data_IF_607498922862
#
_entry.id   IF_607498922862
#
_cell.length_a   1.000
_cell.length_b   1.000
_cell.length_c   1.000
_cell.angle_alpha   90.00
_cell.angle_beta   90.00
_cell.angle_gamma   90.00
#
_symmetry.space_group_name_H-M   'P 1'
#
loop_
_entity.id
_entity.type
_entity.pdbx_description
1 polymer ?
#
# COMPACT_ATOMS: atom_id res chain seq x y z
N UNK A 1 16.15 -19.92 20.76
CA UNK A 1 15.45 -20.05 20.86
C UNK A 1 14.89 -19.13 19.90
N UNK A 2 15.41 -17.90 19.85
CA UNK A 2 15.11 -16.78 19.37
C UNK A 2 15.57 -16.56 18.21
N UNK A 3 16.54 -17.31 17.73
CA UNK A 3 16.86 -17.56 16.18
C UNK A 3 15.91 -17.47 14.99
N UNK A 4 15.40 -19.26 15.43
CA UNK A 4 14.18 -19.44 15.04
C UNK A 4 12.55 -18.77 14.54
N UNK A 5 13.09 -17.66 14.96
CA UNK A 5 12.06 -17.03 15.22
C UNK A 5 12.18 -15.56 14.09
N UNK A 6 13.47 -15.25 14.07
CA UNK A 6 13.62 -14.14 12.81
C UNK A 6 13.91 -14.53 11.93
N UNK A 7 14.34 -15.99 11.41
CA UNK A 7 14.36 -16.31 9.95
C UNK A 7 12.69 -16.88 9.31
N UNK A 8 11.91 -17.31 10.17
CA UNK A 8 10.17 -17.35 9.98
C UNK A 8 9.77 -16.20 9.55
N UNK A 9 10.56 -14.71 9.94
CA UNK A 9 10.05 -13.33 9.65
C UNK A 9 10.38 -12.97 8.07
N UNK A 10 11.30 -13.82 7.82
CA UNK A 10 11.94 -13.24 6.12
C UNK A 10 10.71 -13.42 4.94
N UNK A 11 10.05 -13.84 4.33
CA UNK A 11 9.22 -14.07 3.83
C UNK A 11 8.02 -12.70 4.02
N UNK A 12 7.70 -12.27 4.96
CA UNK A 12 6.71 -11.47 5.96
C UNK A 12 7.15 -10.61 5.54
N UNK A 13 8.55 -9.98 5.78
CA UNK A 13 9.36 -8.77 6.03
C UNK A 13 9.41 -8.55 4.26
N UNK A 14 9.99 -9.67 3.41
CA UNK A 14 9.66 -9.39 1.76
C UNK A 14 8.41 -9.04 1.38
N UNK A 15 7.54 -9.86 1.38
CA UNK A 15 6.02 -8.64 1.18
C UNK A 15 5.42 -8.01 1.53
N UNK A 16 6.52 -7.13 2.44
CA UNK A 16 5.73 -5.94 3.13
C UNK A 16 6.46 -4.76 2.43
N UNK A 17 8.11 -4.87 1.72
CA UNK A 17 8.80 -4.09 1.41
C UNK A 17 8.96 -4.28 -0.31
N UNK A 18 8.23 -5.12 -0.71
CA UNK A 18 7.98 -5.23 -2.08
C UNK A 18 7.73 -4.25 -3.46
N UNK A 19 6.41 -3.43 -2.24
CA UNK A 19 6.00 -2.17 -3.29
C UNK A 19 7.07 -1.19 -3.54
N UNK A 20 7.85 -0.77 -2.38
CA UNK A 20 8.79 -0.05 -2.10
C UNK A 20 10.71 -0.44 -2.95
N UNK A 21 10.73 -1.93 -2.97
CA UNK A 21 11.67 -2.19 -3.36
C UNK A 21 11.33 -1.93 -5.07
N UNK A 22 9.77 -1.99 -5.92
CA UNK A 22 9.58 -1.69 -7.24
C UNK A 22 9.85 -0.38 -7.16
N UNK A 23 9.59 0.64 -6.69
CA UNK A 23 9.88 2.26 -6.64
C UNK A 23 11.46 1.95 -6.89
N UNK A 24 12.27 1.74 -5.87
CA UNK A 24 13.72 1.68 -5.65
C UNK A 24 14.06 1.10 -7.22
N UNK A 25 13.70 0.33 -7.14
CA UNK A 25 14.08 -0.74 -8.48
C UNK A 25 13.89 -0.21 -10.09
N UNK A 26 12.75 0.34 -10.37
CA UNK A 26 12.49 1.02 -11.58
C UNK A 26 12.80 2.60 -11.35
N UNK A 27 13.14 3.00 -10.92
CA UNK A 27 13.50 4.47 -10.44
C UNK A 27 15.10 4.42 -10.88
N UNK A 28 16.13 3.22 -10.30
CA UNK A 28 17.10 2.99 -10.63
C UNK A 28 17.56 2.39 -11.78
N UNK A 29 16.34 1.48 -12.10
CA UNK A 29 16.66 1.07 -13.85
C UNK A 29 16.41 2.43 -14.96
N UNK A 30 15.78 2.95 -14.66
CA UNK A 30 15.28 4.41 -15.58
C UNK A 30 16.96 5.26 -15.75
N UNK A 31 17.03 5.51 -14.66
CA UNK A 31 18.54 6.42 -14.58
C UNK A 31 19.77 5.56 -14.98
N UNK A 32 19.71 4.53 -14.70
CA UNK A 32 21.19 4.12 -14.65
C UNK A 32 21.25 3.83 -16.06
N UNK A 33 19.81 3.05 -17.05
CA UNK A 33 20.18 2.13 -17.85
C UNK A 33 19.45 3.60 -19.25
N UNK A 34 19.15 4.81 -18.52
CA UNK A 34 18.40 5.78 -19.85
C UNK A 34 17.00 5.54 -20.15
N UNK A 35 16.22 4.64 -19.69
CA UNK A 35 14.84 3.75 -20.03
C UNK A 35 13.86 5.20 -19.95
N UNK A 36 13.51 5.38 -20.68
CA UNK A 36 12.03 6.14 -20.95
C UNK A 36 10.87 5.38 -20.08
N UNK A 37 10.69 4.33 -20.86
CA UNK A 37 10.00 3.06 -20.27
C UNK A 37 9.66 2.92 -18.86
N UNK A 38 10.94 2.36 -18.25
CA UNK A 38 11.11 2.57 -16.74
C UNK A 38 10.63 3.60 -15.76
N UNK A 39 11.38 5.35 -16.69
CA UNK A 39 11.02 6.37 -16.12
C UNK A 39 9.71 6.72 -15.91
N UNK A 40 8.85 6.16 -17.27
CA UNK A 40 6.97 6.58 -17.35
C UNK A 40 6.44 5.26 -16.55
N UNK A 41 6.68 4.19 -16.02
CA UNK A 41 6.70 3.57 -14.90
C UNK A 41 6.80 3.61 -13.44
N UNK A 42 7.98 4.80 -13.34
CA UNK A 42 8.00 5.34 -11.69
C UNK A 42 7.29 6.15 -11.82
N UNK A 43 6.73 6.69 -13.14
CA UNK A 43 5.98 8.20 -12.79
C UNK A 43 4.91 7.47 -12.81
N UNK A 44 4.11 6.77 -13.08
CA UNK A 44 2.78 5.96 -12.89
C UNK A 44 2.69 5.45 -11.31
N UNK A 45 3.84 5.06 -10.80
CA UNK A 45 3.77 4.50 -9.42
C UNK A 45 3.59 5.36 -8.45
N UNK A 46 4.43 6.58 -8.47
CA UNK A 46 4.21 7.97 -7.91
C UNK A 46 2.84 8.65 -7.55
N UNK A 47 1.88 8.58 -9.27
CA UNK A 47 1.20 9.20 -8.95
C UNK A 47 -0.11 8.34 -8.75
N UNK A 48 0.29 6.83 -8.50
CA UNK A 48 -0.21 5.68 -7.92
C UNK A 48 -0.41 6.22 -6.49
N UNK A 49 0.68 6.86 -5.79
CA UNK A 49 0.96 6.57 -4.67
C UNK A 49 0.29 8.04 -4.08
N UNK A 50 -0.21 9.20 -4.87
CA UNK A 50 -0.69 10.33 -4.91
C UNK A 50 -1.73 10.16 -4.76
N UNK A 51 -2.68 9.66 -5.47
CA UNK A 51 -4.03 9.04 -5.58
C UNK A 51 -4.70 8.36 -4.45
N UNK A 52 -3.81 7.09 -3.93
CA UNK A 52 -4.26 6.71 -3.00
C UNK A 52 -4.20 7.61 -1.58
N UNK A 53 -3.14 8.94 -1.03
CA UNK A 53 -3.35 9.59 -0.58
C UNK A 53 -4.40 10.31 -0.25
N UNK A 54 -4.88 10.97 -1.45
CA UNK A 54 -6.16 11.45 -1.72
C UNK A 54 -7.00 10.84 -1.92
N UNK A 55 -7.57 9.90 -2.28
CA UNK A 55 -9.02 8.97 -1.77
C UNK A 55 -8.90 8.61 -0.16
N UNK A 56 -7.98 8.27 0.24
CA UNK A 56 -7.91 7.80 2.00
C UNK A 56 -8.33 9.11 2.52
N UNK A 57 -7.57 10.19 2.02
CA UNK A 57 -7.90 11.91 2.61
C UNK A 57 -9.05 12.42 2.70
N UNK A 58 -10.16 12.15 1.29
CA UNK A 58 -11.85 12.22 0.55
C UNK A 58 -12.59 11.24 1.54
N UNK A 59 -12.09 10.08 1.14
CA UNK A 59 -13.18 8.95 2.08
C UNK A 59 -12.97 9.22 3.58
N UNK A 60 -12.28 9.68 4.42
CA UNK A 60 -11.91 10.36 6.02
C UNK A 60 -13.44 11.55 5.75
N UNK A 61 -12.92 12.34 5.15
CA UNK A 61 -13.85 13.90 4.89
C UNK A 61 -15.43 13.33 4.82
N UNK A 62 -15.47 12.39 4.05
CA UNK A 62 -16.98 11.95 3.52
C UNK A 62 -17.86 11.26 4.68
N UNK A 63 -16.91 10.04 4.91
CA UNK A 63 -17.43 8.94 5.95
C UNK A 63 -17.27 9.33 7.35
N UNK A 64 -16.48 10.58 7.57
CA UNK A 64 -16.54 10.71 8.96
C UNK A 64 -15.41 9.68 9.02
N UNK A 65 -14.58 9.90 10.63
CA UNK A 65 -13.16 9.47 11.13
C UNK A 65 -13.57 8.43 11.84
N UNK A 66 -14.72 7.99 12.04
CA UNK A 66 -15.24 6.53 12.98
C UNK A 66 -15.73 5.67 12.43
N UNK A 67 -16.14 5.89 10.83
CA UNK A 67 -16.84 4.96 9.45
C UNK A 67 -16.12 3.77 9.96
N UNK A 68 -16.98 2.58 10.28
CA UNK A 68 -16.23 1.18 10.69
C UNK A 68 -15.63 0.86 9.32
N UNK A 69 -15.78 1.10 7.89
CA UNK A 69 -15.55 0.50 7.13
C UNK A 69 -13.86 1.36 6.59
N UNK A 70 -13.71 2.46 6.84
CA UNK A 70 -12.34 2.95 6.70
C UNK A 70 -11.30 2.46 7.94
N UNK A 71 -11.80 1.92 8.71
CA UNK A 71 -11.12 1.56 10.54
C UNK A 71 -10.63 0.25 10.08
N UNK A 72 -8.75 0.40 10.28
CA UNK A 72 -8.23 -0.72 10.06
C UNK A 72 -8.65 -1.67 11.31
N UNK A 73 -8.19 -2.79 11.24
CA UNK A 73 -8.56 -3.91 12.09
C UNK A 73 -8.02 -3.48 13.49
N UNK A 74 -8.63 -4.16 14.61
CA UNK A 74 -7.98 -3.89 15.71
C UNK A 74 -6.73 -4.38 16.01
N UNK A 75 -5.95 -3.52 16.91
CA UNK A 75 -4.47 -3.86 17.08
C UNK A 75 -2.83 -3.68 15.50
N UNK A 76 -3.89 -3.17 14.58
CA UNK A 76 -3.47 -2.52 13.34
C UNK A 76 -2.46 -1.63 13.67
N UNK A 77 -0.83 -1.94 13.57
CA UNK A 77 0.06 -0.93 13.99
C UNK A 77 0.30 -0.45 12.74
N UNK A 78 1.14 0.18 12.57
CA UNK A 78 1.88 1.55 11.93
C UNK A 78 3.24 0.92 11.84
N UNK A 79 3.45 0.73 10.49
CA UNK A 79 4.60 -0.57 10.82
C UNK A 79 5.60 -0.33 9.84
N UNK A 80 5.68 0.98 9.33
CA UNK A 80 6.37 1.93 8.42
C UNK A 80 6.36 1.32 7.05
N UNK A 81 7.96 1.91 6.23
CA UNK A 81 8.51 1.19 5.06
C UNK A 81 9.20 -0.29 5.38
N UNK A 82 9.89 -0.06 6.58
CA UNK A 82 10.69 -1.05 6.92
C UNK A 82 10.41 -1.50 8.33
N UNK A 83 10.49 -2.65 8.59
CA UNK A 83 9.94 -3.19 10.15
C UNK A 83 10.29 -2.32 11.21
N UNK A 84 9.91 -1.64 11.93
CA UNK A 84 10.10 -1.07 13.35
C UNK A 84 10.38 -1.41 14.37
N UNK A 85 10.86 -1.74 14.96
CA UNK A 85 11.22 -2.32 16.55
C UNK A 85 10.29 -2.57 17.20
N UNK A 86 9.44 -1.44 17.42
CA UNK A 86 8.20 -0.96 18.17
C UNK A 86 7.05 -0.68 17.35
N UNK A 87 6.34 -0.91 16.39
CA UNK A 87 5.66 -0.35 15.44
C UNK A 87 4.49 0.72 16.18
N UNK A 88 4.10 1.76 16.32
CA UNK A 88 3.13 2.31 16.99
C UNK A 88 1.68 2.57 16.37
N UNK A 89 0.72 2.47 17.18
CA UNK A 89 -0.57 2.23 16.74
C UNK A 89 -0.98 3.42 15.59
N UNK A 90 -1.95 2.47 14.11
CA UNK A 90 -1.88 2.67 13.00
C UNK A 90 -3.48 4.41 13.12
N UNK A 91 -2.71 5.30 13.05
CA UNK A 91 -4.11 6.33 13.26
C UNK A 91 -4.77 6.66 11.85
N UNK A 92 -3.90 6.20 10.65
CA UNK A 92 -4.43 6.36 9.38
C UNK A 92 -5.51 5.57 8.86
N UNK A 93 -6.60 6.19 7.91
CA UNK A 93 -6.89 5.22 7.07
C UNK A 93 -6.77 3.97 6.73
N UNK A 94 -7.31 2.91 6.77
CA UNK A 94 -7.14 1.71 6.25
C UNK A 94 -7.70 1.13 4.53
N UNK A 95 -8.16 2.33 4.30
CA UNK A 95 -8.99 2.20 2.91
C UNK A 95 -8.84 3.64 1.59
N UNK A 96 -8.09 3.34 0.37
CA UNK A 96 -7.72 1.64 -0.28
C UNK A 96 -6.44 1.20 0.55
N UNK A 97 -6.46 0.09 0.55
CA UNK A 97 -4.48 -0.41 0.88
C UNK A 97 -4.08 0.05 -0.02
N UNK A 98 -2.89 0.79 -0.16
CA UNK A 98 -1.20 1.10 -0.61
C UNK A 98 -0.98 -0.16 -1.75
N UNK A 99 -0.65 -0.82 -0.58
CA UNK A 99 -0.01 -2.43 -1.22
C UNK A 99 -0.63 -3.16 -2.19
N UNK A 100 -1.92 -3.17 -1.92
CA UNK A 100 -2.47 -3.36 -2.88
C UNK A 100 -2.89 -2.94 -4.13
N UNK A 101 -3.47 -1.82 -4.41
CA UNK A 101 -3.28 -0.72 -4.60
C UNK A 101 -1.89 -0.93 -6.24
N UNK A 102 -0.69 -0.63 -5.52
CA UNK A 102 0.44 -0.80 -6.11
C UNK A 102 0.75 -2.23 -6.68
N UNK A 103 0.69 -2.82 -5.86
CA UNK A 103 0.79 -4.34 -6.41
C UNK A 103 -0.12 -4.62 -7.81
N UNK A 104 -1.31 -4.54 -7.86
CA UNK A 104 -2.48 -4.47 -8.61
C UNK A 104 -1.71 -3.90 -10.01
N UNK A 105 -1.25 -2.68 -9.64
CA UNK A 105 -1.09 -1.65 -10.88
C UNK A 105 0.14 -2.00 -11.65
N UNK A 106 0.91 -3.07 -10.78
CA UNK A 106 2.41 -3.57 -11.06
C UNK A 106 1.83 -4.39 -12.24
N UNK A 107 0.96 -5.27 -11.86
CA UNK A 107 0.64 -6.59 -12.07
C UNK A 107 0.11 -6.44 -13.23
N UNK A 108 -1.15 -5.26 -13.61
CA UNK A 108 -1.81 -5.10 -15.18
C UNK A 108 -0.87 -4.33 -15.75
N UNK A 109 0.32 -3.64 -15.80
CA UNK A 109 1.59 -2.70 -16.61
C UNK A 109 2.19 -4.08 -16.50
N UNK A 110 2.77 -5.14 -16.17
CA UNK A 110 4.24 -6.10 -16.08
C UNK A 110 3.50 -6.82 -17.23
N UNK A 111 2.02 -7.18 -16.56
CA UNK A 111 1.30 -8.37 -18.11
C UNK A 111 0.99 -7.76 -19.10
N UNK A 112 0.38 -6.40 -19.89
CA UNK A 112 0.82 -6.11 -20.80
C UNK A 112 2.05 -6.12 -21.24
N UNK A 113 2.95 -6.00 -20.95
CA UNK A 113 4.56 -6.08 -21.22
C UNK A 113 4.75 -7.86 -21.53
N UNK A 114 4.56 -8.42 -21.00
CA UNK A 114 4.68 -9.75 -21.35
C UNK A 114 3.87 -10.08 -22.85
N UNK A 115 2.81 -9.34 -22.42
CA UNK A 115 1.64 -9.52 -23.89
C UNK A 115 2.67 -9.06 -25.00
N UNK A 116 2.91 -8.00 -25.15
CA UNK A 116 2.98 -7.00 -25.81
C UNK A 116 4.82 -7.94 -26.53
N UNK A 117 5.45 -8.43 -25.67
CA UNK A 117 6.61 -9.00 -25.71
C UNK A 117 6.48 -10.39 -26.57
N UNK A 118 5.27 -11.17 -26.66
CA UNK A 118 5.12 -12.83 -27.12
C UNK A 118 4.87 -12.34 -28.56
N UNK A 119 4.46 -11.10 -29.20
CA UNK A 119 4.46 -10.90 -30.43
C UNK A 119 2.50 -11.17 -30.65
N UNK A 120 1.87 -11.52 -29.31
CA UNK A 120 0.07 -11.60 -29.70
C UNK A 120 0.00 -9.84 -29.66
N UNK A 121 -0.38 -10.30 -31.01
CA UNK A 121 -1.39 -8.89 -31.41
C UNK A 121 -2.65 -8.88 -30.23
N UNK A 122 -3.02 -7.69 -29.05
CA UNK A 122 -3.76 -7.61 -28.28
C UNK A 122 -4.95 -7.15 -28.74
N UNK A 123 -5.85 -8.13 -28.44
CA UNK A 123 -7.03 -8.42 -29.23
C UNK A 123 -7.99 -6.85 -29.46
N UNK A 124 -7.81 -6.54 -28.95
CA UNK A 124 -8.58 -4.70 -28.68
C UNK A 124 -8.13 -3.57 -30.04
N UNK A 125 -6.39 -3.78 -30.29
CA UNK A 125 -6.29 -3.16 -31.13
C UNK A 125 -6.54 -4.19 -32.66
N UNK A 126 -7.91 -4.36 -33.15
CA UNK A 126 -8.30 -4.52 -34.46
C UNK A 126 -8.13 -3.13 -35.24
N UNK A 127 -7.18 -2.86 -35.87
CA UNK A 127 -6.78 -2.27 -37.24
C UNK A 127 -7.27 -3.02 -38.29
N UNK A 128 -8.14 -2.75 -39.07
CA UNK A 128 -8.91 -3.05 -40.01
C UNK A 128 -8.07 -2.71 -41.71
N UNK A 129 -6.93 -3.67 -41.60
CA UNK A 129 -6.70 -3.41 -42.82
C UNK A 129 -6.35 -5.37 -43.23
N UNK A 130 -6.76 -6.07 -44.02
CA UNK A 130 -6.59 -7.46 -43.90
C UNK A 130 -5.23 -7.70 -45.34
N UNK A 131 -4.07 -7.71 -44.86
CA UNK A 131 -2.67 -8.23 -45.55
C UNK A 131 -2.43 -9.45 -45.14
N UNK A 132 -2.32 -10.18 -46.31
CA UNK A 132 -2.50 -11.45 -46.71
C UNK A 132 -1.18 -12.22 -45.99
N UNK A 133 -1.74 -13.35 -45.34
CA UNK A 133 -0.91 -14.77 -45.04
C UNK A 133 1.00 -14.59 -44.82
N UNK A 134 1.08 -14.31 -43.61
CA UNK A 134 2.25 -15.16 -42.95
C UNK A 134 1.90 -15.71 -42.00
N UNK A 135 1.43 -17.16 -41.86
CA UNK A 135 1.24 -18.08 -40.88
C UNK A 135 2.49 -18.07 -39.92
N UNK A 136 2.40 -17.23 -38.50
CA UNK A 136 3.44 -16.76 -37.34
C UNK A 136 3.21 -18.49 -36.59
N UNK A 137 4.19 -19.44 -36.12
CA UNK A 137 3.90 -20.39 -35.66
C UNK A 137 3.70 -19.56 -34.12
N UNK A 138 2.17 -20.25 -33.76
CA UNK A 138 1.54 -19.87 -32.67
C UNK A 138 2.36 -20.01 -31.75
N UNK A 139 3.08 -19.52 -31.03
CA UNK A 139 4.21 -19.75 -29.72
C UNK A 139 3.26 -20.48 -28.81
N UNK A 140 3.66 -21.54 -28.26
CA UNK A 140 2.80 -22.80 -27.06
C UNK A 140 2.49 -21.54 -25.90
N UNK A 141 1.03 -21.29 -25.76
CA UNK A 141 0.52 -20.45 -25.19
C UNK A 141 1.04 -20.64 -23.47
N UNK A 142 1.60 -22.06 -23.25
CA UNK A 142 2.55 -22.31 -22.15
C UNK A 142 3.69 -21.00 -21.80
N UNK A 143 4.02 -21.06 -22.48
CA UNK A 143 5.36 -19.49 -22.49
C UNK A 143 4.82 -18.18 -21.53
N UNK A 144 3.62 -17.44 -22.26
CA UNK A 144 2.92 -16.53 -21.67
C UNK A 144 2.27 -17.14 -19.93
N UNK A 145 1.88 -18.38 -19.81
CA UNK A 145 1.30 -18.53 -18.50
C UNK A 145 2.19 -18.64 -17.70
N UNK A 146 3.31 -18.74 -17.69
CA UNK A 146 4.21 -19.14 -16.77
C UNK A 146 4.66 -17.34 -16.03
N UNK A 147 4.97 -16.67 -17.08
CA UNK A 147 5.32 -15.08 -16.29
C UNK A 147 3.99 -14.50 -15.96
N UNK A 148 3.07 -14.72 -16.89
CA UNK A 148 2.08 -13.64 -16.12
C UNK A 148 1.11 -14.68 -14.46
N UNK A 149 1.33 -15.99 -14.58
CA UNK A 149 0.96 -16.53 -13.32
C UNK A 149 1.92 -16.24 -12.35
N UNK A 150 3.48 -15.68 -12.37
CA UNK A 150 4.41 -15.37 -11.38
C UNK A 150 3.71 -13.94 -10.82
N UNK A 151 3.23 -13.21 -12.25
CA UNK A 151 3.53 -11.82 -11.66
C UNK A 151 1.90 -11.63 -11.26
N UNK A 152 1.12 -12.51 -10.98
CA UNK A 152 -0.02 -12.21 -10.07
C UNK A 152 0.02 -13.10 -8.79
N UNK A 153 0.84 -14.43 -8.67
CA UNK A 153 1.04 -15.05 -7.88
C UNK A 153 1.89 -13.66 -6.44
N UNK A 154 2.71 -13.20 -7.19
CA UNK A 154 3.64 -12.38 -6.56
C UNK A 154 2.60 -10.99 -5.75
N UNK A 155 1.91 -10.34 -6.98
CA UNK A 155 0.84 -9.78 -6.42
C UNK A 155 0.08 -10.08 -5.53
N UNK A 156 -0.70 -11.10 -5.62
CA UNK A 156 -1.97 -11.80 -4.45
C UNK A 156 -1.28 -12.31 -3.16
N UNK A 157 0.03 -12.86 -3.37
CA UNK A 157 0.78 -12.43 -1.79
C UNK A 157 0.89 -11.42 -1.37
N UNK A 158 1.81 -10.25 -2.04
CA UNK A 158 1.29 -8.95 -1.38
C UNK A 158 0.29 -8.50 -0.79
N UNK A 159 -1.29 -8.60 -1.58
CA UNK A 159 -2.19 -8.57 -1.14
C UNK A 159 -2.41 -9.52 0.30
N UNK A 160 -2.72 -10.62 0.30
CA UNK A 160 -2.80 -11.61 0.93
C UNK A 160 -1.68 -11.14 2.53
N UNK A 161 -0.28 -11.11 2.20
CA UNK A 161 0.38 -10.49 3.33
C UNK A 161 -0.19 -9.46 4.53
N UNK A 162 -1.46 -8.18 3.93
CA UNK A 162 -2.16 -7.26 4.54
C UNK A 162 -3.03 -7.56 5.36
N UNK A 163 -3.77 -8.84 5.10
CA UNK A 163 -4.79 -9.45 6.08
C UNK A 163 -4.36 -10.11 6.96
N UNK A 164 -5.56 -10.56 7.58
CA UNK A 164 -5.43 -11.84 8.55
C UNK A 164 -5.39 -13.19 8.21
N UNK A 165 -5.34 -13.23 6.93
CA UNK A 165 -5.37 -14.37 5.97
C UNK A 165 -4.00 -14.74 5.74
N UNK A 166 -2.84 -13.94 6.42
CA UNK A 166 -1.43 -13.77 5.51
C UNK A 166 -0.62 -15.00 6.13
N UNK A 167 -1.04 -15.97 7.62
CA UNK A 167 -0.71 -16.85 7.57
C UNK A 167 0.80 -17.25 8.05
N UNK A 168 1.70 -17.62 7.42
CA UNK A 168 3.22 -17.66 7.15
C UNK A 168 3.62 -16.14 6.77
N UNK A 169 3.16 -15.19 6.56
CA UNK A 169 2.82 -14.20 5.22
C UNK A 169 2.88 -12.66 6.39
N UNK A 170 2.40 -13.42 7.56
CA UNK A 170 1.75 -12.50 8.45
C UNK A 170 2.86 -11.88 9.34
N UNK A 171 2.65 -10.36 9.28
CA UNK A 171 3.23 -9.08 10.53
C UNK A 171 3.04 -9.56 11.79
N UNK A 172 3.96 -10.04 12.60
CA UNK A 172 3.85 -10.94 13.91
C UNK A 172 4.08 -9.45 15.01
N UNK A 173 3.14 -8.99 15.58
CA UNK A 173 3.80 -7.83 16.87
C UNK A 173 3.32 -8.56 17.73
N UNK A 174 4.67 -9.04 18.77
CA UNK A 174 4.49 -9.47 19.81
C UNK A 174 4.36 -10.80 19.87
N UNK A 175 4.78 -11.56 19.14
CA UNK A 175 4.39 -13.45 18.68
C UNK A 175 3.02 -13.06 18.23
N UNK A 176 2.09 -12.26 17.89
CA UNK A 176 0.84 -12.20 17.57
C UNK A 176 0.72 -11.51 16.29
N UNK A 177 0.00 -12.49 15.09
CA UNK A 177 -0.10 -12.15 13.81
C UNK A 177 -1.20 -10.87 13.84
N UNK A 178 -0.80 -9.40 13.01
CA UNK A 178 -1.24 -8.68 13.26
C UNK A 178 -2.11 -8.08 12.00
N UNK A 179 -3.61 -8.00 11.67
CA UNK A 179 -4.14 -7.78 10.55
C UNK A 179 -3.86 -6.32 10.20
N UNK A 180 -3.20 -5.85 8.80
CA UNK A 180 -2.81 -4.23 8.71
C UNK A 180 -4.48 -3.73 7.86
N UNK A 181 -5.11 -4.60 7.53
CA UNK A 181 -6.12 -4.00 6.34
C UNK A 181 -7.01 -5.22 6.51
N UNK A 182 -8.45 -4.76 6.19
CA UNK A 182 -9.56 -5.74 6.26
C UNK A 182 -9.35 -6.44 4.37
N UNK A 183 -10.47 -7.68 3.99
CA UNK A 183 -10.63 -8.05 3.12
C UNK A 183 -10.86 -6.69 1.98
N UNK A 184 -12.14 -6.21 2.28
CA UNK A 184 -12.92 -5.17 1.55
C UNK A 184 -11.63 -4.42 1.25
N UNK A 185 -10.69 -4.14 2.13
CA UNK A 185 -9.71 -2.27 1.89
C UNK A 185 -8.74 -2.86 1.01
N UNK A 186 -8.13 -4.03 1.36
CA UNK A 186 -7.40 -4.79 -0.21
C UNK A 186 -8.15 -5.38 -1.54
N UNK A 187 -9.28 -5.77 -1.18
CA UNK A 187 -9.88 -5.37 -2.72
C UNK A 187 -10.34 -4.44 -3.47
N UNK A 188 -10.82 -3.54 -2.41
CA UNK A 188 -10.84 -2.16 -3.27
C UNK A 188 -9.50 -1.30 -3.62
N UNK A 189 -8.38 -1.89 -2.39
CA UNK A 189 -7.24 -1.06 -3.19
C UNK A 189 -7.06 -1.83 -4.69
N UNK A 190 -6.90 -3.08 -4.55
CA UNK A 190 -6.48 -4.11 -5.76
C UNK A 190 -7.66 -3.70 -7.03
N UNK A 191 -8.34 -3.51 -6.65
CA UNK A 191 -9.99 -2.54 -7.96
C UNK A 191 -8.96 -1.43 -8.70
N UNK A 192 -8.82 -0.53 -7.40
CA UNK A 192 -8.17 0.81 -8.43
C UNK A 192 -7.03 0.85 -9.05
N UNK A 193 -5.88 -0.39 -8.14
CA UNK A 193 -4.52 -0.58 -8.65
C UNK A 193 -4.56 -0.89 -10.29
N UNK A 194 -5.55 -1.85 -10.42
CA UNK A 194 -5.83 -2.48 -11.51
C UNK A 194 -6.58 -1.31 -12.32
N UNK A 195 -7.77 -0.67 -12.63
CA UNK A 195 -7.78 0.65 -12.95
C UNK A 195 -6.83 1.68 -13.51
N UNK A 196 -6.13 1.96 -12.77
CA UNK A 196 -5.40 2.55 -12.73
C UNK A 196 -3.63 2.43 -13.72
N UNK A 197 -3.72 1.01 -13.75
CA UNK A 197 -3.06 0.01 -14.45
C UNK A 197 -3.43 0.02 -15.91
N UNK A 198 -4.64 -0.15 -15.87
CA UNK A 198 -4.86 0.02 -17.39
C UNK A 198 -5.26 1.77 -18.29
N UNK A 199 -5.65 2.51 -17.24
CA UNK A 199 -5.31 3.68 -17.70
C UNK A 199 -3.45 4.33 -17.76
N UNK A 200 -3.18 3.58 -17.24
CA UNK A 200 -1.72 3.95 -17.51
C UNK A 200 -0.84 3.70 -18.73
N UNK A 201 -1.05 2.07 -18.93
CA UNK A 201 -0.88 1.32 -20.31
C UNK A 201 -1.56 1.85 -21.45
N UNK A 202 -3.21 2.40 -21.21
CA UNK A 202 -3.30 3.23 -22.21
C UNK A 202 -2.77 4.75 -22.34
N UNK A 203 -2.02 5.32 -21.82
CA UNK A 203 -1.34 6.25 -21.74
C UNK A 203 -0.25 6.41 -22.26
N UNK A 204 0.53 5.26 -21.79
CA UNK A 204 1.65 5.05 -22.42
C UNK A 204 2.10 4.70 -23.85
N UNK A 205 0.54 4.45 -24.10
CA UNK A 205 0.28 3.90 -25.85
C UNK A 205 -0.54 4.90 -26.77
N UNK A 206 -0.99 6.31 -26.14
CA UNK A 206 -0.90 7.38 -27.15
C UNK A 206 -2.51 6.87 -26.77
N UNK A 207 -3.35 6.38 -26.17
CA UNK A 207 -4.27 5.96 -26.38
C UNK A 207 -5.32 6.38 -24.92
N UNK A 208 -6.61 6.77 -24.74
CA UNK A 208 -7.20 7.43 -24.05
C UNK A 208 -7.14 7.07 -22.45
N UNK A 209 -6.33 7.40 -21.35
CA UNK A 209 -7.02 7.04 -20.43
C UNK A 209 -7.75 7.65 -19.24
N UNK A 210 -8.65 8.31 -19.48
CA UNK A 210 -9.93 8.92 -18.80
C UNK A 210 -10.92 8.10 -18.60
N UNK A 211 -11.72 6.99 -19.58
CA UNK A 211 -12.43 5.49 -18.75
C UNK A 211 -12.19 5.26 -17.68
N UNK A 212 -10.51 5.09 -17.78
CA UNK A 212 -10.00 3.82 -16.54
C UNK A 212 -10.08 4.28 -14.95
N UNK A 213 -9.69 5.81 -15.46
CA UNK A 213 -9.76 6.63 -14.32
C UNK A 213 -10.80 7.32 -13.65
N UNK A 214 -12.22 7.71 -14.63
CA UNK A 214 -13.30 7.98 -13.92
C UNK A 214 -13.93 6.45 -13.23
N UNK A 215 -13.57 5.44 -14.23
CA UNK A 215 -14.43 4.06 -13.14
C UNK A 215 -13.69 3.98 -11.74
N UNK A 216 -12.23 4.48 -11.73
CA UNK A 216 -11.42 4.31 -10.43
C UNK A 216 -12.27 5.47 -9.31
N UNK A 217 -12.45 6.35 -10.29
CA UNK A 217 -13.18 7.52 -9.12
C UNK A 217 -14.52 6.95 -8.48
N UNK A 218 -15.29 6.13 -9.67
CA UNK A 218 -16.53 5.87 -9.17
C UNK A 218 -16.40 4.89 -8.22
N UNK A 219 -15.70 4.02 -8.29
CA UNK A 219 -15.27 3.05 -7.21
C UNK A 219 -15.17 3.43 -5.97
N UNK A 220 -14.34 4.46 -5.85
CA UNK A 220 -13.97 5.29 -4.58
C UNK A 220 -15.42 5.89 -4.17
N UNK A 221 -16.22 6.51 -5.34
CA UNK A 221 -17.36 7.40 -4.67
C UNK A 221 -18.44 6.30 -4.11
N UNK A 222 -18.33 5.17 -4.75
CA UNK A 222 -19.29 4.35 -3.99
C UNK A 222 -18.92 3.42 -2.62
N UNK A 223 -17.80 3.37 -2.71
CA UNK A 223 -17.30 3.47 -0.94
C UNK A 223 -17.07 4.00 -0.07
N UNK A 224 -17.08 5.63 -0.46
CA UNK A 224 -17.54 6.48 0.17
C UNK A 224 -18.94 6.30 0.46
N UNK A 225 -19.79 6.51 -0.10
CA UNK A 225 -21.29 6.59 -0.44
C UNK A 225 -21.59 5.11 0.71
N UNK A 226 -21.43 4.15 0.62
CA UNK A 226 -21.57 3.08 1.68
C UNK A 226 -20.71 3.32 3.01
N UNK A 227 -19.70 3.80 2.97
CA UNK A 227 -18.81 4.00 4.39
C UNK A 227 -19.99 5.38 5.15
N UNK A 228 -20.44 6.01 4.13
CA UNK A 228 -20.90 7.28 4.92
C UNK A 228 -22.22 6.78 5.74
N UNK A 229 -23.15 5.47 4.61
CA UNK A 229 -24.37 5.16 5.04
C UNK A 229 -23.90 4.47 6.56
N UNK A 230 -23.43 3.46 6.38
CA UNK A 230 -22.95 3.10 7.90
C UNK A 230 -22.47 3.85 8.76
N UNK A 231 -22.04 4.98 8.85
CA UNK A 231 -21.54 6.11 9.61
C UNK A 231 -23.09 6.55 10.41
N UNK A 232 -24.05 6.98 9.09
CA UNK A 232 -25.50 7.20 9.38
C UNK A 232 -26.09 6.31 10.47
N UNK A 233 -26.13 4.93 9.95
CA UNK A 233 -26.79 4.06 10.95
C UNK A 233 -26.37 3.50 12.23
N UNK A 234 -25.06 3.75 12.52
CA UNK A 234 -24.50 3.46 13.42
C UNK A 234 -24.91 4.53 14.38
N UNK A 235 -24.82 5.91 13.85
CA UNK A 235 -25.42 7.22 14.98
C UNK A 235 -26.99 6.98 15.09
N UNK A 236 -27.38 6.21 13.98
CA UNK A 236 -29.19 6.48 15.03
C UNK A 236 -29.13 5.32 15.92
N UNK A 237 -27.83 4.55 16.28
CA UNK A 237 -28.68 3.15 16.76
C UNK A 237 -27.94 3.49 18.13
N UNK A 238 -26.77 4.14 18.10
CA UNK A 238 -26.44 5.19 19.78
C UNK A 238 -27.34 5.57 20.59
N UNK A 239 -28.43 6.50 20.17
CA UNK A 239 -29.23 7.68 20.29
C UNK A 239 -30.32 6.91 21.43
N UNK A 240 -30.52 5.64 21.55
CA UNK A 240 -31.29 4.82 22.26
C UNK A 240 -30.75 4.45 23.73
N UNK A 241 -29.48 4.01 23.72
CA UNK A 241 -28.87 3.58 24.50
C UNK A 241 -28.26 4.18 26.07
N UNK A 242 -28.37 5.65 25.84
CA UNK A 242 -27.64 6.53 26.74
C UNK A 242 -28.88 7.25 27.63
N UNK A 243 -30.33 6.56 27.22
CA UNK A 243 -31.19 6.92 28.03
C UNK A 243 -31.54 6.16 29.21
N UNK A 244 -30.78 4.97 29.59
CA UNK A 244 -31.15 3.60 30.40
C UNK A 244 -30.43 3.89 31.76
N UNK A 245 -28.81 4.61 31.33
CA UNK A 245 -28.04 4.98 32.11
C UNK A 245 -27.93 5.67 33.28
N UNK A 246 -28.98 6.55 33.42
CA UNK A 246 -29.26 7.97 34.29
C UNK A 246 -30.32 7.31 35.47
N UNK A 247 -30.06 6.03 35.61
CA UNK A 247 -31.74 6.09 36.36
C UNK A 247 -31.22 4.67 37.95
N UNK A 248 -29.98 4.63 38.01
CA UNK A 248 -29.08 4.05 39.48
C UNK A 248 -28.38 4.04 39.62
N UNK A 249 -27.55 4.79 39.86
CA UNK A 249 -26.74 4.94 41.21
C UNK A 249 -26.46 6.07 41.96
N UNK A 250 -27.67 6.37 42.96
CA UNK A 250 -27.23 7.21 44.40
C UNK A 250 -27.33 6.40 45.50
N UNK A 251 -26.41 6.31 45.53
CA UNK A 251 -25.88 5.37 47.23
C UNK A 251 -24.63 5.71 47.50
N UNK A 252 -24.36 6.96 48.32
CA UNK A 252 -23.11 6.78 49.24
C UNK A 252 -21.74 6.30 49.06
N UNK A 253 -21.03 6.95 49.75
CA UNK A 253 -20.20 7.06 50.67
C UNK A 253 -18.76 7.75 50.59
N UNK A 254 -18.26 8.90 51.46
CA UNK A 254 -17.18 9.22 52.27
C UNK A 254 -15.59 9.06 51.94
N UNK A 255 -15.80 10.20 51.93
CA UNK A 255 -13.89 11.29 52.52
C UNK A 255 -13.07 10.78 52.24
N UNK A 256 -11.68 11.06 51.98
CA UNK A 256 -10.20 10.70 51.96
C UNK A 256 -9.98 12.34 51.11
N UNK A 257 -9.59 13.05 52.33
CA UNK A 257 -8.27 14.40 52.49
C UNK A 257 -7.31 13.91 52.41
N UNK A 258 -6.20 14.94 51.66
CA UNK A 258 -5.07 14.58 51.89
C UNK A 258 -3.83 15.16 50.47
N UNK A 259 -3.36 16.29 50.46
CA UNK A 259 -2.01 16.71 50.23
C UNK A 259 -2.27 16.80 48.72
N UNK A 260 -2.09 18.00 47.85
CA UNK A 260 -1.50 18.99 48.24
C UNK A 260 0.18 18.75 48.10
N UNK A 261 1.01 18.70 46.74
CA UNK A 261 2.19 19.56 46.44
C UNK A 261 2.64 19.35 45.15
N UNK A 262 2.11 21.05 45.04
CA UNK A 262 3.88 20.98 43.96
C UNK A 262 3.28 21.19 42.33
N UNK A 263 3.32 21.81 41.49
CA UNK A 263 4.10 22.85 40.72
C UNK A 263 5.07 22.02 39.81
N UNK A 264 4.68 22.66 38.41
CA UNK A 264 5.29 23.65 37.36
C UNK A 264 5.00 23.80 36.24
N UNK A 265 4.72 25.03 36.10
CA UNK A 265 4.14 25.31 34.82
C UNK A 265 5.55 26.14 34.08
N UNK A 266 5.67 25.25 32.59
CA UNK A 266 6.57 25.42 31.98
C UNK A 266 5.84 25.00 30.38
N UNK A 267 5.87 26.12 29.56
CA UNK A 267 5.49 26.79 28.70
C UNK A 267 7.19 26.74 27.68
N UNK A 268 7.53 26.01 26.79
CA UNK A 268 8.60 25.79 26.20
C UNK A 268 8.09 25.55 24.62
N UNK A 269 7.96 27.16 23.92
CA UNK A 269 7.60 26.74 22.36
C UNK A 269 9.35 27.06 21.75
N UNK A 270 10.07 25.97 21.16
CA UNK A 270 11.04 26.26 20.37
C UNK A 270 11.66 24.47 20.30
N UNK A 271 11.02 23.75 19.53
CA UNK A 271 12.15 23.28 19.24
C UNK A 271 12.87 23.59 17.90
N UNK A 272 13.68 24.16 17.90
CA UNK A 272 15.72 23.95 17.16
C UNK A 272 15.88 22.53 17.39
N UNK A 273 15.85 21.67 16.54
CA UNK A 273 16.88 20.72 16.14
C UNK A 273 17.93 20.93 15.71
N UNK A 274 18.95 20.94 16.71
CA UNK A 274 20.43 21.12 16.56
C UNK A 274 20.78 19.74 16.55
N UNK A 275 21.63 19.82 14.78
CA UNK A 275 22.12 18.57 13.96
C UNK A 275 23.64 18.95 14.89
N UNK A 276 24.10 18.03 15.70
CA UNK A 276 25.14 17.87 16.50
C UNK A 276 25.94 16.85 15.13
N UNK A 277 26.58 17.21 14.01
CA UNK A 277 27.41 16.70 13.63
C UNK A 277 28.52 16.11 14.19
N UNK A 278 28.62 14.45 13.85
CA UNK A 278 29.66 14.49 14.49
C UNK A 278 30.55 13.51 13.73
N UNK A 279 31.36 14.08 13.03
CA UNK A 279 32.35 13.59 12.50
C UNK A 279 33.80 12.99 13.58
N UNK A 280 33.86 12.20 12.60
CA UNK A 280 35.37 10.81 12.92
C UNK A 280 34.13 9.65 12.96
N UNK A 281 35.11 9.41 11.74
CA UNK A 281 35.46 7.77 11.20
C UNK A 281 36.46 7.93 9.81
N UNK A 282 37.38 8.06 10.04
CA UNK A 282 38.57 7.70 8.93
C UNK A 282 39.19 6.39 9.21
N UNK A 283 38.26 5.53 8.47
CA UNK A 283 38.95 4.69 8.43
C UNK A 283 40.09 4.41 6.97
N UNK A 284 41.46 4.48 7.08
CA UNK A 284 41.68 4.15 5.36
C UNK A 284 41.43 2.74 5.05
N UNK A 285 41.38 3.12 3.60
CA UNK A 285 40.89 1.73 2.66
C UNK A 285 42.70 1.79 1.79
N UNK A 286 43.15 0.92 1.88
CA UNK A 286 44.49 0.54 0.96
C UNK A 286 44.09 0.49 -0.37
N UNK A 287 45.25 0.82 -1.08
CA UNK A 287 44.85 0.94 -2.59
C UNK A 287 44.26 0.00 -3.50
N UNK A 288 43.55 0.48 -4.68
CA UNK A 288 43.67 0.01 -5.74
C UNK A 288 44.59 0.59 -6.94
N UNK A 289 45.30 -0.23 -7.58
CA UNK A 289 46.32 0.18 -8.56
C UNK A 289 45.44 0.37 -9.55
N UNK A 290 45.67 1.09 -11.09
CA UNK A 290 44.93 1.19 -12.64
C UNK A 290 45.61 0.06 -12.99
N UNK A 291 45.06 -0.83 -14.01
CA UNK A 291 45.74 -1.86 -14.66
C UNK A 291 45.74 -0.67 -16.01
N UNK A 292 47.29 -1.04 -16.32
CA UNK A 292 47.21 -0.52 -17.78
C UNK A 292 46.60 -1.22 -18.73
N UNK A 293 45.96 -0.85 -19.74
CA UNK A 293 45.54 -1.54 -20.88
C UNK A 293 46.78 -1.41 -22.09
N UNK A 294 47.28 -2.15 -22.44
CA UNK A 294 48.62 -2.20 -23.98
C UNK A 294 47.22 -1.94 -24.95
#
# INVERSE_FOLDING_TARGET
MAERSEVARVPANLMRTMPYTAYVAVGSYAVVCWSRDAAWLELGLLLGEIANAVAKSLLKKVAGPKAGLLRRPEGAADSGIYPQHCPRASSSSGMPSGHSQTSAFLAIVLSHLVVRRSGEAVPWRRCAEPTETCAQPSRPRAELLVPLGYIWLVAVLVMMSRTRFAGPLAVCVDGRAVAHHTVPQVLVGAAVGCLLGEAAVAWHSGGDWGPWTGLAAAVLALVATAAWLEARCQGARGGDADADADRGSDSDKSRGAGSSEASTDVGSLGSEVELQSRSALRTSLPGYAPMCTS
#
